data_IF_913680326133
#
_entry.id   IF_913680326133
#
_cell.length_a   1.000
_cell.length_b   1.000
_cell.length_c   1.000
_cell.angle_alpha   90.00
_cell.angle_beta   90.00
_cell.angle_gamma   90.00
#
_symmetry.space_group_name_H-M   'P 1'
#
loop_
_entity.id
_entity.type
_entity.pdbx_description
1 polymer ?
#
# COMPACT_ATOMS: atom_id res chain seq x y z
N UNK A 1 7.00 -9.44 -25.56
CA UNK A 1 6.19 -7.78 -25.41
C UNK A 1 5.11 -7.69 -23.90
N UNK A 2 4.08 -6.60 -23.58
CA UNK A 2 3.43 -7.07 -22.44
C UNK A 2 2.25 -7.79 -22.80
N UNK A 3 1.50 -8.73 -22.35
CA UNK A 3 0.48 -9.47 -22.22
C UNK A 3 0.39 -10.23 -23.61
N UNK A 4 1.74 -10.79 -24.51
CA UNK A 4 1.18 -11.73 -25.59
C UNK A 4 1.15 -13.50 -24.96
N UNK A 5 1.88 -13.18 -23.96
CA UNK A 5 1.81 -15.10 -22.96
C UNK A 5 2.79 -15.25 -23.03
N UNK A 6 4.21 -14.62 -24.13
CA UNK A 6 5.20 -15.84 -24.32
C UNK A 6 6.52 -15.30 -23.52
N UNK A 7 7.15 -16.03 -22.37
CA UNK A 7 7.48 -16.08 -21.58
C UNK A 7 8.97 -16.98 -22.04
N UNK A 8 10.59 -16.06 -21.41
CA UNK A 8 11.52 -17.01 -21.57
C UNK A 8 11.75 -17.33 -20.22
N UNK A 9 12.42 -18.57 -19.68
CA UNK A 9 13.32 -18.58 -18.05
C UNK A 9 14.50 -17.95 -18.05
N UNK A 10 14.60 -17.78 -17.22
CA UNK A 10 16.20 -17.08 -16.82
C UNK A 10 16.49 -17.43 -15.64
N UNK A 11 17.84 -17.55 -15.47
CA UNK A 11 18.48 -17.63 -13.39
C UNK A 11 17.70 -16.27 -13.15
N UNK A 12 17.79 -16.74 -11.42
CA UNK A 12 17.75 -15.54 -10.62
C UNK A 12 19.12 -14.51 -10.41
N UNK A 13 20.31 -14.96 -10.70
CA UNK A 13 20.85 -13.46 -10.64
C UNK A 13 20.61 -12.64 -12.53
N UNK A 14 19.92 -13.54 -13.60
CA UNK A 14 20.19 -12.80 -14.36
C UNK A 14 18.58 -11.72 -14.42
N UNK A 15 17.82 -12.28 -13.63
CA UNK A 15 16.62 -11.55 -12.77
C UNK A 15 17.00 -10.54 -12.25
N UNK A 16 17.90 -10.59 -10.69
CA UNK A 16 18.48 -9.18 -10.25
C UNK A 16 19.36 -8.41 -10.93
N UNK A 17 20.32 -9.01 -12.04
CA UNK A 17 20.91 -8.29 -12.85
C UNK A 17 20.03 -6.94 -13.44
N UNK A 18 19.07 -7.58 -13.99
CA UNK A 18 17.93 -6.71 -14.96
C UNK A 18 17.58 -5.75 -14.25
N UNK A 19 17.00 -6.24 -12.85
CA UNK A 19 16.09 -5.39 -12.62
C UNK A 19 16.96 -4.12 -11.50
N UNK A 20 18.36 -4.81 -10.94
CA UNK A 20 19.28 -3.69 -10.29
C UNK A 20 19.48 -2.70 -11.58
N UNK A 21 19.76 -3.10 -12.47
CA UNK A 21 20.44 -2.21 -13.66
C UNK A 21 19.30 -1.32 -14.33
N UNK A 22 18.11 -1.65 -14.51
CA UNK A 22 16.61 -0.63 -14.47
C UNK A 22 16.62 0.33 -13.19
N UNK A 23 16.85 0.01 -11.65
CA UNK A 23 16.35 0.56 -10.96
C UNK A 23 18.01 1.53 -10.74
N UNK A 24 18.28 1.76 -10.94
CA UNK A 24 19.54 2.34 -10.59
C UNK A 24 19.77 3.61 -11.40
N UNK A 25 19.64 2.93 -12.82
CA UNK A 25 19.36 3.74 -14.07
C UNK A 25 18.20 4.66 -14.01
N UNK A 26 16.63 4.35 -13.35
CA UNK A 26 16.01 5.15 -13.34
C UNK A 26 15.93 6.27 -12.12
N UNK A 27 16.71 5.55 -10.61
CA UNK A 27 17.15 6.79 -9.79
C UNK A 27 18.45 8.09 -10.55
N UNK A 28 19.63 7.35 -11.05
CA UNK A 28 20.29 7.94 -11.27
C UNK A 28 19.94 9.22 -12.80
N UNK A 29 18.98 8.75 -13.68
CA UNK A 29 18.00 9.74 -14.55
C UNK A 29 16.96 10.65 -14.47
N UNK A 30 16.22 10.05 -13.52
CA UNK A 30 14.89 10.48 -13.38
C UNK A 30 14.66 10.95 -11.92
N UNK A 31 15.45 10.61 -11.08
CA UNK A 31 15.49 11.08 -9.11
C UNK A 31 14.45 10.22 -8.63
N UNK A 32 14.14 10.35 -7.46
CA UNK A 32 13.67 8.76 -6.37
C UNK A 32 11.79 8.82 -7.17
N UNK A 33 11.49 10.33 -7.27
CA UNK A 33 10.02 10.45 -7.55
C UNK A 33 9.67 9.26 -8.92
N UNK A 34 10.73 9.18 -9.99
CA UNK A 34 10.49 8.18 -10.73
C UNK A 34 10.12 6.45 -10.75
N UNK A 35 10.69 6.07 -9.60
CA UNK A 35 10.22 4.92 -8.88
C UNK A 35 8.84 4.99 -8.24
N UNK A 36 7.66 4.12 -8.28
CA UNK A 36 6.24 4.51 -7.60
C UNK A 36 5.97 3.00 -7.10
N UNK A 37 5.94 3.32 -5.48
CA UNK A 37 5.43 1.85 -4.71
C UNK A 37 3.98 2.05 -4.91
N UNK A 38 3.49 1.14 -5.74
CA UNK A 38 2.03 0.68 -5.87
C UNK A 38 1.44 0.67 -4.78
N UNK A 39 0.30 0.61 -4.23
CA UNK A 39 -0.86 0.47 -3.42
C UNK A 39 -1.13 -1.21 -4.04
N UNK A 40 -1.37 -2.09 -2.61
CA UNK A 40 -1.77 -3.69 -2.80
C UNK A 40 -2.23 -3.95 -1.36
N UNK A 41 -3.25 -4.66 -0.67
CA UNK A 41 -3.62 -5.49 0.32
C UNK A 41 -3.68 -6.83 0.42
N UNK A 42 -3.40 -7.58 -0.04
CA UNK A 42 -3.54 -9.31 -0.87
C UNK A 42 -2.32 -9.60 0.29
N UNK A 43 -1.44 -8.91 0.82
CA UNK A 43 -0.69 -9.42 2.34
C UNK A 43 -0.39 -8.25 2.95
N UNK A 44 -1.56 -7.16 3.53
CA UNK A 44 -0.85 -5.90 4.42
C UNK A 44 -0.47 -6.04 5.80
N UNK A 45 -0.71 -6.88 6.19
CA UNK A 45 0.56 -7.55 7.85
C UNK A 45 1.20 -8.30 7.21
N UNK A 46 1.91 -8.41 6.11
CA UNK A 46 3.61 -9.32 6.25
C UNK A 46 4.37 -7.89 6.45
N UNK A 47 5.02 -7.91 7.04
CA UNK A 47 6.31 -6.69 7.54
C UNK A 47 6.98 -6.73 6.37
N UNK A 48 7.38 -8.01 6.42
CA UNK A 48 8.89 -7.95 5.04
C UNK A 48 8.26 -7.99 3.88
N UNK A 49 7.05 -9.12 3.31
CA UNK A 49 6.96 -9.04 1.83
C UNK A 49 5.75 -7.88 1.58
N UNK A 50 5.57 -6.99 2.12
CA UNK A 50 4.27 -5.92 1.69
C UNK A 50 4.69 -4.62 2.48
N UNK A 51 5.10 -4.42 4.20
CA UNK A 51 4.47 -3.22 4.32
C UNK A 51 6.05 -2.47 4.62
N UNK A 52 7.25 -3.09 5.24
CA UNK A 52 8.43 -3.05 5.27
C UNK A 52 9.43 -2.82 4.18
N UNK A 53 9.54 -4.08 3.78
CA UNK A 53 10.85 -4.67 2.41
C UNK A 53 11.38 -3.39 1.53
N UNK A 54 10.21 -2.76 0.87
CA UNK A 54 10.50 -2.29 -0.19
C UNK A 54 10.36 -0.85 -0.01
N UNK A 55 9.92 -0.10 1.05
CA UNK A 55 9.72 1.12 1.74
C UNK A 55 11.36 1.32 2.11
N UNK A 56 11.83 0.25 2.91
CA UNK A 56 13.44 0.38 3.27
C UNK A 56 14.49 0.68 2.21
N UNK A 57 14.01 -0.43 1.34
CA UNK A 57 15.17 -0.56 0.06
C UNK A 57 14.54 1.02 -0.77
N UNK A 58 13.68 1.61 -1.27
CA UNK A 58 13.51 2.60 -1.88
C UNK A 58 14.23 3.71 -1.33
N UNK A 59 13.95 3.96 0.19
CA UNK A 59 14.49 4.82 0.87
C UNK A 59 16.25 4.45 1.11
N UNK A 60 16.14 3.53 1.00
CA UNK A 60 17.92 4.12 1.40
C UNK A 60 18.34 3.97 -0.17
N UNK A 61 17.83 3.96 -1.42
CA UNK A 61 18.06 4.72 -2.59
C UNK A 61 17.93 5.90 -2.98
N UNK A 62 17.36 6.71 -1.87
CA UNK A 62 16.96 8.22 -2.02
C UNK A 62 15.60 8.48 -1.92
N UNK A 63 14.56 7.31 -2.05
CA UNK A 63 13.41 7.80 -1.37
C UNK A 63 12.34 7.37 -2.83
N UNK A 64 11.09 7.57 -2.55
CA UNK A 64 10.19 7.15 -4.02
C UNK A 64 9.21 8.18 -3.70
N UNK A 65 7.88 7.76 -4.69
CA UNK A 65 6.64 8.43 -4.97
C UNK A 65 5.50 7.35 -3.96
N UNK A 66 5.17 7.72 -3.28
CA UNK A 66 4.53 7.37 -1.94
C UNK A 66 3.03 7.25 -2.84
N UNK A 67 2.13 6.59 -2.55
CA UNK A 67 0.65 6.11 -2.63
C UNK A 67 -0.09 7.23 -1.26
N UNK A 68 -1.44 7.17 -1.31
CA UNK A 68 -2.51 8.11 -0.51
C UNK A 68 -3.59 7.29 -1.24
N UNK A 69 -4.29 6.89 0.91
CA UNK A 69 -5.48 6.12 0.44
C UNK A 69 -4.97 4.91 0.44
N UNK A 70 -6.67 4.13 -0.20
CA UNK A 70 -6.34 2.61 -0.34
C UNK A 70 -8.28 2.94 -0.86
N UNK A 71 -8.72 1.56 -1.19
CA UNK A 71 -9.66 1.52 -1.97
C UNK A 71 -11.13 1.31 -1.63
N UNK A 72 -10.72 0.49 -0.29
CA UNK A 72 -11.93 0.60 0.98
C UNK A 72 -11.88 1.80 1.66
N UNK A 73 -11.27 2.50 2.30
CA UNK A 73 -11.22 2.95 3.29
C UNK A 73 -10.71 4.13 3.78
N UNK A 74 -10.27 4.94 2.37
CA UNK A 74 -10.10 6.60 2.12
C UNK A 74 -11.45 7.11 2.50
N UNK A 75 -12.44 6.70 2.08
CA UNK A 75 -13.16 8.18 2.27
C UNK A 75 -13.99 8.42 3.38
N UNK A 76 -14.20 7.37 4.40
CA UNK A 76 -14.92 6.92 6.00
C UNK A 76 -13.95 7.87 6.68
N UNK A 77 -12.18 7.31 6.59
CA UNK A 77 -11.27 8.07 7.41
C UNK A 77 -10.83 9.63 6.89
N UNK A 78 -11.22 10.07 5.85
CA UNK A 78 -11.47 11.43 5.40
C UNK A 78 -12.65 12.26 6.19
N UNK A 79 -14.06 11.72 5.80
CA UNK A 79 -15.09 12.20 6.52
C UNK A 79 -15.16 12.04 8.00
N UNK A 80 -14.34 10.61 8.76
CA UNK A 80 -14.07 10.71 10.18
C UNK A 80 -13.27 12.17 10.70
N UNK A 81 -12.12 12.44 9.87
CA UNK A 81 -11.30 13.54 10.51
C UNK A 81 -11.65 14.56 10.53
N UNK A 82 -12.48 14.97 9.13
CA UNK A 82 -13.18 16.24 8.83
C UNK A 82 -14.52 16.53 9.83
N UNK A 83 -15.45 15.38 10.00
CA UNK A 83 -16.43 16.01 10.81
C UNK A 83 -16.32 15.60 12.34
N UNK A 84 -15.56 14.60 12.74
CA UNK A 84 -15.67 14.08 14.13
C UNK A 84 -14.20 14.53 14.65
N UNK A 85 -13.31 15.40 13.83
CA UNK A 85 -11.71 15.37 14.40
C UNK A 85 -11.18 14.29 15.18
N UNK A 86 -11.51 12.82 14.40
CA UNK A 86 -11.22 11.69 14.70
C UNK A 86 -10.18 10.91 13.42
N UNK A 87 -9.13 10.55 14.40
CA UNK A 87 -7.86 10.34 13.56
C UNK A 87 -8.17 8.55 12.56
N UNK A 88 -9.19 8.09 13.02
CA UNK A 88 -9.57 6.77 12.51
C UNK A 88 -11.59 6.65 12.42
N UNK A 89 -11.45 5.70 11.57
CA UNK A 89 -12.65 5.32 11.51
C UNK A 89 -13.67 4.68 13.05
N UNK A 90 -12.79 4.52 13.68
CA UNK A 90 -13.62 3.66 15.05
C UNK A 90 -13.90 4.88 16.02
N UNK A 91 -14.87 5.47 15.50
CA UNK A 91 -15.64 6.48 16.31
C UNK A 91 -17.30 5.53 16.87
N UNK A 92 -17.16 4.53 16.71
CA UNK A 92 -18.53 3.93 17.41
C UNK A 92 -18.18 2.58 18.67
N UNK A 93 -19.29 2.63 19.44
CA UNK A 93 -19.63 1.80 20.19
C UNK A 93 -19.14 0.22 19.96
N UNK A 94 -18.95 -0.45 20.52
CA UNK A 94 -18.93 -1.92 19.92
C UNK A 94 -19.73 -2.48 19.97
N UNK A 95 -20.04 -3.40 19.05
CA UNK A 95 -21.29 -4.20 18.94
C UNK A 95 -21.33 -5.02 20.32
N UNK A 96 -21.15 -5.08 21.29
CA UNK A 96 -21.52 -5.56 22.18
C UNK A 96 -22.22 -4.74 23.32
N UNK A 97 -21.35 -3.22 23.07
CA UNK A 97 -22.54 -2.21 23.99
C UNK A 97 -23.99 -1.68 23.50
N UNK A 98 -23.73 -2.31 21.93
CA UNK A 98 -24.68 -1.78 20.86
C UNK A 98 -25.78 -2.79 21.45
N UNK A 99 -25.66 -4.11 21.67
CA UNK A 99 -26.86 -5.17 21.96
C UNK A 99 -27.25 -4.74 23.29
N UNK A 100 -26.36 -4.44 24.34
CA UNK A 100 -26.90 -4.81 25.41
C UNK A 100 -27.76 -3.05 25.47
N UNK A 101 -27.73 -2.00 25.03
CA UNK A 101 -28.26 -0.96 25.37
C UNK A 101 -29.04 -0.20 23.98
N UNK A 102 -28.83 -0.38 22.62
CA UNK A 102 -29.82 -0.42 21.85
C UNK A 102 -31.11 -1.10 21.46
N UNK A 103 -32.29 -0.58 21.06
CA UNK A 103 -33.30 -0.96 20.72
C UNK A 103 -33.55 -1.00 19.89
N UNK A 104 -32.81 -0.99 19.04
CA UNK A 104 -32.99 -1.39 17.19
C UNK A 104 -31.33 -1.50 16.85
N UNK A 105 -31.01 -2.41 16.31
CA UNK A 105 -29.67 -1.88 15.15
C UNK A 105 -29.89 -2.20 13.83
N UNK A 106 -29.66 -1.20 12.97
CA UNK A 106 -30.02 -1.36 11.64
C UNK A 106 -28.51 -2.08 10.66
N UNK A 107 -28.46 -2.24 10.20
CA UNK A 107 -26.88 -3.07 9.06
C UNK A 107 -27.64 -2.31 7.72
N UNK A 108 -26.29 -1.28 7.77
CA UNK A 108 -27.10 -0.06 6.08
C UNK A 108 -25.31 -0.61 5.41
#
# INVERSE_FOLDING_TARGET
KRSDGKFKAISWDEAFDIITKQLRYTYDKYGPESVYKNYGSGVWNAHVAYSGGWHRLFNLLGGHLGYYGNYSYLQISQCTKYVYGAADEQISNSLEDSIDNSKLIVFW
#
